data_IF_948886562411
#
_entry.id   IF_948886562411
#
_cell.length_a   1.000
_cell.length_b   1.000
_cell.length_c   1.000
_cell.angle_alpha   90.00
_cell.angle_beta   90.00
_cell.angle_gamma   90.00
#
_symmetry.space_group_name_H-M   'P 1'
#
loop_
_entity.id
_entity.type
_entity.pdbx_description
1 polymer ?
#
# COMPACT_ATOMS: atom_id res chain seq x y z
N UNK A 1 15.82 29.97 4.32
CA UNK A 1 15.64 28.86 5.54
C UNK A 1 14.17 28.31 5.10
N UNK A 2 13.32 27.29 4.24
CA UNK A 2 12.87 26.41 4.03
C UNK A 2 12.78 25.31 3.44
N UNK A 3 13.73 24.29 3.99
CA UNK A 3 13.59 23.26 3.72
C UNK A 3 12.68 22.71 4.65
N UNK A 4 11.37 22.40 4.24
CA UNK A 4 10.74 21.72 4.63
C UNK A 4 9.50 20.71 4.00
N UNK A 5 10.01 19.70 3.47
CA UNK A 5 9.74 18.51 3.33
C UNK A 5 8.18 18.97 2.45
N UNK A 6 8.29 18.70 1.15
CA UNK A 6 7.73 17.67 0.26
C UNK A 6 7.66 16.03 0.76
N UNK A 7 6.81 15.83 1.60
CA UNK A 7 7.08 14.22 1.33
C UNK A 7 5.16 13.66 2.12
N UNK A 8 4.49 13.44 1.05
CA UNK A 8 3.33 12.71 1.24
C UNK A 8 3.42 11.37 2.23
N UNK A 9 3.15 11.57 3.31
CA UNK A 9 3.39 10.66 4.16
C UNK A 9 1.91 10.33 4.27
N UNK A 10 1.14 9.72 3.12
CA UNK A 10 0.20 8.85 2.63
C UNK A 10 0.94 7.32 2.35
N UNK A 11 2.67 7.12 3.42
CA UNK A 11 2.96 5.69 3.01
C UNK A 11 1.30 4.80 3.24
N UNK A 12 0.99 4.36 2.69
CA UNK A 12 -0.09 3.24 2.20
C UNK A 12 0.25 2.56 3.49
N UNK A 13 -0.10 1.73 4.89
CA UNK A 13 0.00 0.81 5.59
C UNK A 13 -0.02 -0.29 5.05
N UNK A 14 0.89 -0.64 3.92
CA UNK A 14 0.93 -1.99 3.41
C UNK A 14 1.22 -2.93 4.01
N UNK A 15 2.02 -2.73 5.45
CA UNK A 15 2.18 -3.38 6.20
C UNK A 15 1.44 -4.40 7.17
N UNK A 16 -0.06 -3.90 6.93
CA UNK A 16 -1.31 -4.87 7.86
C UNK A 16 -1.77 -5.67 6.62
N UNK A 17 -1.61 -5.29 5.36
CA UNK A 17 -2.74 -5.95 4.55
C UNK A 17 -2.54 -7.64 4.66
N UNK A 18 -3.58 -8.64 5.29
CA UNK A 18 -3.25 -10.23 5.03
C UNK A 18 -3.55 -10.63 3.73
N UNK A 19 -2.31 -11.37 3.67
CA UNK A 19 -2.32 -12.20 2.37
C UNK A 19 -4.14 -12.46 1.83
N UNK A 20 -4.96 -13.11 2.13
CA UNK A 20 -6.03 -13.57 1.97
C UNK A 20 -6.98 -12.13 1.65
N UNK A 21 -6.80 -10.92 2.40
CA UNK A 21 -6.87 -9.56 2.12
C UNK A 21 -7.72 -8.97 0.32
N UNK A 22 -8.87 -8.26 0.17
CA UNK A 22 -8.75 -7.79 -1.21
C UNK A 22 -7.44 -7.06 -1.85
N UNK A 23 -6.59 -6.96 -2.42
CA UNK A 23 -5.93 -6.04 -3.01
C UNK A 23 -5.86 -4.59 -2.53
N UNK A 24 -5.30 -3.73 -2.34
CA UNK A 24 -5.64 -2.31 -2.20
C UNK A 24 -5.13 -1.77 -3.00
N UNK A 25 -4.51 -2.11 -4.26
CA UNK A 25 -4.06 -2.04 -5.97
C UNK A 25 -5.36 -1.87 -6.00
N UNK A 26 -6.69 -2.10 -6.07
CA UNK A 26 -7.71 -2.13 -6.73
C UNK A 26 -8.12 -3.27 -7.94
N UNK A 27 -7.27 -4.10 -7.43
CA UNK A 27 -7.28 -5.36 -9.04
C UNK A 27 -8.17 -6.40 -8.74
N UNK A 28 -9.16 -6.37 -7.92
CA UNK A 28 -10.22 -7.07 -7.32
C UNK A 28 -9.78 -8.55 -6.76
N UNK A 29 -8.36 -8.75 -6.86
CA UNK A 29 -8.07 -9.67 -6.58
C UNK A 29 -7.22 -10.04 -5.15
N UNK A 30 -7.44 -11.33 -4.82
CA UNK A 30 -6.66 -11.43 -2.85
C UNK A 30 -5.41 -10.67 -3.33
N UNK A 31 -4.52 -9.82 -2.42
CA UNK A 31 -3.28 -9.52 -1.97
C UNK A 31 -2.51 -10.24 -2.01
N UNK A 32 -2.72 -11.93 -1.56
CA UNK A 32 -1.88 -13.14 -2.23
C UNK A 32 -1.14 -13.34 -3.87
N UNK A 33 -2.27 -12.95 -4.50
CA UNK A 33 -2.51 -13.35 -5.83
C UNK A 33 -2.16 -12.24 -6.63
N UNK A 34 -2.32 -10.81 -6.25
CA UNK A 34 -2.19 -9.83 -6.81
C UNK A 34 -0.57 -9.11 -7.15
N UNK A 35 0.08 -8.81 -5.71
CA UNK A 35 1.37 -8.01 -5.24
C UNK A 35 1.86 -8.69 -4.24
N UNK A 36 1.96 -10.22 -3.79
CA UNK A 36 3.03 -10.49 -3.21
C UNK A 36 3.14 -12.07 -4.17
N UNK A 37 2.91 -11.79 -5.05
CA UNK A 37 3.13 -12.94 -6.36
C UNK A 37 3.75 -12.63 -7.69
#
# INVERSE_FOLDING_TARGET
MAAATYSSEKLLSYDKVGRNDPCPCGSGKKYKHCCLN
#
